data_IF_830455473055
#
_entry.id   IF_830455473055
#
_cell.length_a   1.000
_cell.length_b   1.000
_cell.length_c   1.000
_cell.angle_alpha   90.00
_cell.angle_beta   90.00
_cell.angle_gamma   90.00
#
_symmetry.space_group_name_H-M   'P 1'
#
loop_
_entity.id
_entity.type
_entity.pdbx_description
1 polymer ?
#
# COMPACT_ATOMS: atom_id res chain seq x y z
N UNK A 1 -9.95 -19.36 8.71
CA UNK A 1 -10.64 -18.21 8.76
C UNK A 1 -9.82 -17.39 8.29
N UNK A 2 -10.58 -16.34 6.99
CA UNK A 2 -9.61 -15.68 6.37
C UNK A 2 -10.10 -14.31 7.19
N UNK A 3 -8.75 -13.78 7.43
CA UNK A 3 -8.60 -12.46 8.54
C UNK A 3 -9.20 -11.69 7.49
N UNK A 4 -9.68 -10.66 8.08
CA UNK A 4 -10.04 -9.28 7.18
C UNK A 4 -9.38 -8.74 6.98
N UNK A 5 -8.37 -8.55 7.61
CA UNK A 5 -7.20 -7.62 7.48
C UNK A 5 -6.50 -7.93 6.19
N UNK A 6 -6.34 -9.07 6.15
CA UNK A 6 -5.44 -10.23 5.37
C UNK A 6 -6.41 -9.16 3.76
N UNK A 7 -7.71 -9.12 3.47
CA UNK A 7 -8.53 -9.17 2.56
C UNK A 7 -8.42 -7.19 2.29
N UNK A 8 -7.69 -6.25 3.56
CA UNK A 8 -7.67 -4.97 3.33
C UNK A 8 -6.12 -4.87 2.99
N UNK A 9 -5.67 -5.23 3.13
CA UNK A 9 -3.96 -5.63 2.49
C UNK A 9 -3.93 -5.88 1.38
N UNK A 10 -4.71 -6.90 0.71
CA UNK A 10 -4.97 -7.57 -0.87
C UNK A 10 -5.67 -6.44 -1.83
N UNK A 11 -6.78 -5.64 -0.83
CA UNK A 11 -7.40 -4.39 -1.83
C UNK A 11 -6.02 -3.43 -2.05
N UNK A 12 -5.80 -2.95 -0.46
CA UNK A 12 -4.27 -1.54 -0.70
C UNK A 12 -2.97 -2.55 -2.02
N UNK A 13 -2.71 -3.46 -2.16
CA UNK A 13 -1.92 -3.38 -2.72
C UNK A 13 -2.59 -3.59 -4.48
N UNK A 14 -3.76 -4.10 -4.24
CA UNK A 14 -4.48 -4.12 -5.67
C UNK A 14 -4.27 -2.45 -6.37
N UNK A 15 -4.94 -1.39 -5.24
CA UNK A 15 -4.73 -0.01 -5.40
C UNK A 15 -3.35 0.37 -5.80
N UNK A 16 -2.58 0.21 -4.97
CA UNK A 16 -0.92 0.62 -5.11
C UNK A 16 -0.32 -0.11 -6.60
N UNK A 17 -0.99 -1.16 -7.15
CA UNK A 17 -0.63 -1.48 -8.44
C UNK A 17 -1.08 -0.95 -9.63
N UNK A 18 -2.58 -0.25 -9.35
CA UNK A 18 -3.15 0.18 -10.10
C UNK A 18 -2.44 1.74 -10.85
N UNK A 19 -2.40 2.15 -9.18
CA UNK A 19 -1.68 3.70 -9.34
C UNK A 19 -0.20 3.82 -9.35
N UNK A 20 0.58 3.10 -9.00
CA UNK A 20 1.59 3.30 -9.31
C UNK A 20 2.53 1.90 -9.96
N UNK A 21 2.05 1.71 -11.51
CA UNK A 21 2.70 0.67 -12.39
C UNK A 21 4.35 0.42 -11.95
N UNK A 22 5.09 -0.16 -11.87
CA UNK A 22 6.73 -0.05 -11.57
C UNK A 22 6.62 -0.02 -10.30
N UNK A 23 6.31 -0.01 -8.79
CA UNK A 23 6.63 -0.05 -7.31
C UNK A 23 7.26 -1.79 -7.37
N UNK A 24 8.00 -1.36 -6.10
CA UNK A 24 8.62 -2.97 -5.84
C UNK A 24 8.28 -3.28 -4.87
N UNK A 25 7.63 -4.35 -4.92
CA UNK A 25 7.01 -4.78 -3.78
C UNK A 25 8.24 -5.31 -2.40
N UNK A 26 8.32 -5.41 -1.07
CA UNK A 26 9.00 -5.91 -0.65
C UNK A 26 8.57 -6.09 0.60
N UNK A 27 8.96 -7.64 1.09
CA UNK A 27 8.69 -7.81 2.56
C UNK A 27 9.92 -8.00 2.97
N UNK A 28 9.38 -6.93 4.34
CA UNK A 28 10.06 -6.59 5.86
C UNK A 28 8.97 -6.43 6.65
N UNK A 29 9.87 -6.96 8.30
CA UNK A 29 8.78 -7.26 9.45
C UNK A 29 7.94 -7.70 9.40
N UNK A 30 7.72 -8.63 8.70
CA UNK A 30 6.02 -9.62 8.27
C UNK A 30 5.40 -8.30 7.61
N UNK A 31 5.57 -7.36 6.92
CA UNK A 31 4.56 -5.71 6.34
C UNK A 31 4.98 -6.28 5.11
N UNK A 32 4.59 -5.69 4.22
CA UNK A 32 4.74 -5.30 2.62
C UNK A 32 4.77 -3.43 2.54
N UNK A 33 5.97 -3.60 2.16
CA UNK A 33 6.93 -2.43 2.04
C UNK A 33 6.57 -2.05 0.39
N UNK A 34 6.55 -0.56 0.12
CA UNK A 34 6.52 -0.38 -1.57
C UNK A 34 7.45 0.43 -1.56
N UNK A 35 8.00 0.29 -2.53
CA UNK A 35 9.45 0.99 -2.71
C UNK A 35 9.10 1.28 -4.55
N UNK A 36 9.44 3.03 -5.11
CA UNK A 36 10.00 3.56 -6.12
C UNK A 36 10.48 4.51 -6.01
N UNK A 37 11.92 4.16 -6.64
CA UNK A 37 12.90 5.12 -6.11
C UNK A 37 13.20 5.90 -4.96
N UNK A 38 13.21 4.86 -4.39
CA UNK A 38 12.65 4.90 -2.29
C UNK A 38 11.79 4.26 -1.71
N UNK A 39 11.83 4.23 -0.81
CA UNK A 39 10.71 3.52 0.00
C UNK A 39 9.03 4.66 0.17
N UNK A 40 8.18 4.04 -0.78
CA UNK A 40 6.65 5.35 -0.83
C UNK A 40 5.73 4.41 0.37
N UNK A 41 5.28 3.66 0.70
CA UNK A 41 4.43 3.21 1.92
C UNK A 41 4.81 1.63 2.17
N UNK A 42 4.54 1.41 3.68
CA UNK A 42 4.27 0.47 4.12
C UNK A 42 2.81 0.16 4.85
N UNK A 43 2.31 -1.54 4.45
CA UNK A 43 0.88 -1.49 5.45
C UNK A 43 0.47 -2.95 6.32
N UNK A 44 0.87 -2.27 7.59
CA UNK A 44 0.99 -3.30 8.61
C UNK A 44 -0.80 -3.86 9.11
N UNK A 45 -0.74 -4.35 9.12
CA UNK A 45 -2.34 -5.85 9.77
C UNK A 45 -1.75 -5.29 11.63
N UNK A 46 -2.66 -4.85 12.10
CA UNK A 46 -2.72 -4.71 13.39
C UNK A 46 -3.49 -5.19 14.31
N UNK A 47 -4.14 -5.86 15.13
CA UNK A 47 -4.91 -6.60 16.12
C UNK A 47 -6.26 -5.96 15.90
N UNK A 48 -6.44 -4.34 15.81
CA UNK A 48 -7.46 -3.82 15.43
C UNK A 48 -7.78 -3.09 14.42
N UNK A 49 -7.18 -2.84 13.73
CA UNK A 49 -6.72 -1.62 12.69
C UNK A 49 -5.77 -2.05 11.61
N UNK A 50 -5.81 -2.06 10.32
CA UNK A 50 -4.99 -2.18 9.22
C UNK A 50 -4.15 -0.25 9.28
N UNK A 51 -2.85 -0.27 9.65
CA UNK A 51 -1.84 0.88 9.35
C UNK A 51 -1.30 0.99 8.22
N UNK A 52 -1.54 1.89 7.39
CA UNK A 52 -0.56 2.25 6.05
C UNK A 52 0.27 3.65 6.63
N UNK A 53 1.72 3.13 6.54
CA UNK A 53 2.81 4.75 7.01
C UNK A 53 3.28 4.74 5.36
N UNK A 54 3.23 6.09 4.96
CA UNK A 54 3.67 6.89 4.34
C UNK A 54 5.17 7.46 4.63
N UNK A 55 6.38 7.08 3.75
CA UNK A 55 7.56 7.84 4.33
C UNK A 55 7.90 8.75 3.20
N UNK A 56 7.41 9.26 2.15
CA UNK A 56 7.76 9.90 1.57
C UNK A 56 6.37 11.33 1.00
N UNK A 57 5.86 12.22 2.14
CA UNK A 57 4.64 13.03 2.09
C UNK A 57 4.91 13.24 0.16
N UNK A 58 3.53 12.47 0.02
CA UNK A 58 3.12 12.34 -1.84
C UNK A 58 2.70 11.63 -2.78
N UNK A 59 1.47 10.71 -2.31
CA UNK A 59 0.88 10.17 -3.43
C UNK A 59 0.91 10.88 -4.08
N UNK A 60 1.08 10.59 -6.01
CA UNK A 60 0.64 11.17 -6.77
C UNK A 60 -0.66 11.41 -6.92
N UNK A 61 -1.60 12.69 -6.46
CA UNK A 61 -2.54 13.25 -6.01
C UNK A 61 -3.49 13.09 -7.23
N UNK A 62 -4.75 12.42 -7.40
CA UNK A 62 -5.56 12.54 -8.71
C UNK A 62 -5.59 11.56 -9.76
N UNK A 63 -6.85 10.74 -10.06
CA UNK A 63 -6.77 10.17 -11.52
C UNK A 63 -8.00 11.38 -11.67
N UNK A 64 -7.41 12.25 -13.00
CA UNK A 64 -8.32 13.25 -13.36
C UNK A 64 -9.99 12.34 -13.67
N UNK A 65 -11.59 13.44 -12.77
CA UNK A 65 -12.04 12.78 -13.54
C UNK A 65 -12.31 13.26 -14.71
N UNK A 66 -12.68 12.41 -15.78
CA UNK A 66 -13.39 13.43 -16.88
C UNK A 66 -14.47 13.72 -16.65
N UNK A 67 -15.25 14.75 -17.39
CA UNK A 67 -16.73 15.74 -17.38
C UNK A 67 -17.15 14.72 -17.83
#
# INVERSE_FOLDING_TARGET
>A
MADWRGERIARIRELIKEVAPGVTEEWKWNTPVWSRNGMVCAAGAFKDHVKINFFKGGFPCRPERPL
#
